data_IF_245725260646
#
_entry.id   IF_245725260646
#
_cell.length_a   1.000
_cell.length_b   1.000
_cell.length_c   1.000
_cell.angle_alpha   90.00
_cell.angle_beta   90.00
_cell.angle_gamma   90.00
#
_symmetry.space_group_name_H-M   'P 1'
#
loop_
_entity.id
_entity.type
_entity.pdbx_description
1 polymer ?
#
# COMPACT_ATOMS: atom_id res chain seq x y z
N UNK A 1 9.48 29.23 13.43
CA UNK A 1 9.26 28.15 13.30
C UNK A 1 8.55 27.48 12.08
N UNK A 2 9.95 26.71 11.70
CA UNK A 2 9.19 25.95 10.28
C UNK A 2 8.54 25.15 10.80
N UNK A 3 7.60 24.66 10.66
CA UNK A 3 6.66 23.35 10.45
C UNK A 3 6.98 22.78 9.43
N UNK A 4 7.94 21.68 9.54
CA UNK A 4 8.03 20.77 8.48
C UNK A 4 6.49 19.85 8.19
N UNK A 5 6.03 20.31 7.40
CA UNK A 5 4.80 19.62 6.74
C UNK A 5 5.49 18.07 6.75
N UNK A 6 4.53 17.42 8.38
CA UNK A 6 5.33 15.91 8.30
C UNK A 6 4.07 15.06 6.88
N UNK A 7 4.95 15.33 5.29
CA UNK A 7 3.94 14.29 4.20
C UNK A 7 4.10 12.84 5.04
N UNK A 8 2.86 12.93 5.15
CA UNK A 8 2.37 11.73 5.43
C UNK A 8 3.34 10.45 4.50
N UNK A 9 4.30 9.88 4.93
CA UNK A 9 5.48 8.75 4.15
C UNK A 9 5.01 7.59 4.05
N UNK A 10 4.16 7.61 3.32
CA UNK A 10 3.58 5.83 2.73
C UNK A 10 5.04 4.61 2.24
N UNK A 11 4.18 3.48 3.11
CA UNK A 11 5.50 2.86 2.94
C UNK A 11 5.00 1.26 1.93
N UNK A 12 5.63 1.04 0.80
CA UNK A 12 5.29 -0.03 -0.15
C UNK A 12 6.36 -1.11 0.54
N UNK A 13 5.26 -2.38 0.80
CA UNK A 13 6.40 -3.65 1.63
C UNK A 13 6.15 -4.79 0.07
N UNK A 14 7.12 -5.34 -0.61
CA UNK A 14 7.29 -6.26 -2.36
C UNK A 14 7.47 -7.15 -1.48
N UNK A 15 6.41 -8.35 -1.63
CA UNK A 15 6.49 -9.70 -1.14
C UNK A 15 6.02 -10.38 -2.19
N UNK A 16 6.36 -12.03 -2.48
CA UNK A 16 6.07 -12.59 -3.19
C UNK A 16 4.88 -13.71 -3.12
N UNK A 17 4.60 -13.78 -1.39
CA UNK A 17 3.47 -14.53 -1.10
C UNK A 17 2.32 -13.76 -0.50
N UNK A 18 1.23 -13.96 -0.62
CA UNK A 18 0.72 -13.51 -0.92
C UNK A 18 -0.29 -13.85 0.26
N UNK A 19 -0.58 -14.94 1.15
CA UNK A 19 -0.66 -15.46 2.49
C UNK A 19 -0.11 -14.17 3.24
N UNK A 20 1.32 -14.43 3.23
CA UNK A 20 2.21 -13.36 4.41
C UNK A 20 2.00 -12.07 4.07
N UNK A 21 1.60 -11.52 2.78
CA UNK A 21 0.35 -10.28 2.98
C UNK A 21 -0.66 -10.00 3.33
N UNK A 22 -1.45 -10.65 3.40
CA UNK A 22 -2.51 -10.82 4.77
C UNK A 22 -2.48 -10.73 5.99
N UNK A 23 -1.76 -11.03 6.23
CA UNK A 23 -1.08 -11.87 7.64
C UNK A 23 -0.22 -10.69 8.16
N UNK A 24 0.29 -9.99 7.45
CA UNK A 24 1.34 -8.50 7.91
C UNK A 24 0.17 -7.42 7.60
N UNK A 25 -0.96 -7.40 6.73
CA UNK A 25 -2.13 -6.42 7.70
C UNK A 25 -2.43 -6.37 8.26
N UNK A 26 -3.08 -7.60 8.85
CA UNK A 26 -3.53 -8.01 10.26
C UNK A 26 -3.10 -7.43 11.55
N UNK A 27 -1.06 -7.91 11.58
CA UNK A 27 -0.16 -7.04 12.31
C UNK A 27 -0.29 -5.77 12.17
N UNK A 28 0.00 -5.16 11.21
CA UNK A 28 -0.10 -3.92 11.00
C UNK A 28 -1.89 -2.99 11.56
N UNK A 29 -2.86 -3.43 10.88
CA UNK A 29 -4.04 -3.10 12.07
C UNK A 29 -3.85 -3.33 13.22
N UNK A 30 -3.60 -4.39 13.94
CA UNK A 30 -3.17 -4.55 15.13
C UNK A 30 -1.77 -3.43 16.38
N UNK A 31 -1.32 -2.74 15.57
CA UNK A 31 -0.25 -1.80 15.87
C UNK A 31 -1.30 -0.53 15.48
N UNK A 32 -2.53 -0.44 15.04
CA UNK A 32 -2.78 1.18 14.69
C UNK A 32 -2.61 1.75 13.42
N UNK A 33 -1.56 0.87 12.79
CA UNK A 33 -1.45 1.36 10.88
C UNK A 33 -2.95 0.77 9.93
N UNK A 34 -2.95 1.92 9.18
CA UNK A 34 -3.64 1.07 8.39
C UNK A 34 -3.27 0.84 7.32
N UNK A 35 -3.45 -0.66 6.32
CA UNK A 35 -2.79 -1.26 5.27
C UNK A 35 -3.87 -1.85 5.01
N UNK A 36 -3.03 -2.06 3.59
CA UNK A 36 -3.78 -2.93 2.41
C UNK A 36 -2.80 -3.75 2.00
N UNK A 37 -3.27 -4.45 1.41
CA UNK A 37 -2.68 -6.14 0.56
C UNK A 37 -3.15 -5.70 -0.70
N UNK A 38 -1.98 -5.58 -1.86
CA UNK A 38 -2.72 -5.11 -3.24
C UNK A 38 -2.25 -7.09 -3.80
N UNK A 39 -3.57 -7.23 -4.78
CA UNK A 39 -3.78 -8.11 -5.33
C UNK A 39 -4.77 -8.42 -6.48
N UNK A 40 -4.60 -9.45 -7.75
CA UNK A 40 -5.45 -9.40 -8.91
C UNK A 40 -6.58 -9.50 -8.53
N UNK A 41 -7.05 -9.31 -7.44
CA UNK A 41 -9.06 -9.18 -6.92
C UNK A 41 -8.88 -7.99 -7.06
N UNK A 42 -8.24 -6.80 -6.41
CA UNK A 42 -8.17 -5.71 -6.00
C UNK A 42 -7.65 -4.57 -6.32
N UNK A 43 -6.77 -4.96 -7.23
CA UNK A 43 -5.49 -4.15 -8.13
C UNK A 43 -7.01 -3.06 -9.05
N UNK A 44 -7.54 -2.44 -8.72
CA UNK A 44 -8.93 -1.83 -9.24
C UNK A 44 -8.12 0.30 -9.65
N UNK A 45 -8.81 0.46 -10.02
CA UNK A 45 -8.71 2.32 -10.08
C UNK A 45 -9.14 2.94 -8.65
N UNK A 46 -10.14 2.12 -8.31
CA UNK A 46 -10.81 3.22 -7.20
C UNK A 46 -9.84 2.67 -5.95
N UNK A 47 -9.25 1.67 -5.53
CA UNK A 47 -8.22 0.70 -4.90
C UNK A 47 -7.11 1.97 -4.77
N UNK A 48 -6.33 2.29 -6.11
CA UNK A 48 -5.35 3.10 -6.26
C UNK A 48 -5.36 4.66 -5.91
N UNK A 49 -6.60 4.98 -6.18
CA UNK A 49 -7.40 6.14 -5.84
C UNK A 49 -7.07 6.42 -4.31
N UNK A 50 -8.16 5.07 -3.82
CA UNK A 50 -7.69 4.94 -2.23
C UNK A 50 -6.47 5.12 -1.79
N UNK A 51 -5.69 4.98 -2.03
CA UNK A 51 -4.04 5.09 -1.79
C UNK A 51 -3.86 6.10 -2.12
N UNK A 52 -3.82 6.86 -3.03
CA UNK A 52 -3.41 8.51 -3.47
C UNK A 52 -3.92 9.46 -2.45
N UNK A 53 -5.36 8.86 -1.97
CA UNK A 53 -5.68 9.78 -1.30
C UNK A 53 -5.39 9.83 0.23
N UNK A 54 -4.07 8.71 0.48
CA UNK A 54 -3.59 8.67 2.08
C UNK A 54 -4.65 7.79 2.98
N UNK A 55 -5.51 6.74 2.42
CA UNK A 55 -6.30 6.18 3.48
C UNK A 55 -5.67 4.68 3.96
N UNK A 56 -4.15 4.52 3.45
CA UNK A 56 -3.35 3.42 3.81
C UNK A 56 -2.22 3.96 4.40
N UNK A 57 -1.26 3.56 5.37
CA UNK A 57 -0.12 4.19 5.38
C UNK A 57 0.98 3.01 5.27
N UNK A 58 0.40 1.54 4.54
CA UNK A 58 1.29 0.25 4.06
C UNK A 58 0.39 -0.24 3.06
N UNK A 59 0.95 0.21 1.95
CA UNK A 59 0.86 -0.63 0.84
C UNK A 59 1.95 -2.59 0.69
N UNK A 60 1.00 -3.20 0.93
CA UNK A 60 1.75 -4.55 0.22
C UNK A 60 1.44 -5.08 -0.90
N UNK A 61 2.60 -5.11 -1.68
CA UNK A 61 2.31 -5.98 -3.10
C UNK A 61 2.92 -6.96 -3.46
N UNK A 62 2.36 -7.93 -4.18
CA UNK A 62 3.47 -8.58 -5.24
C UNK A 62 4.10 -8.15 -6.24
N UNK A 63 5.19 -8.67 -6.60
CA UNK A 63 5.95 -8.25 -7.42
C UNK A 63 5.23 -8.04 -8.87
N UNK A 64 4.69 -9.08 -9.06
CA UNK A 64 3.98 -9.36 -10.29
C UNK A 64 3.20 -8.26 -10.71
N UNK A 65 1.93 -7.99 -10.00
CA UNK A 65 1.29 -6.80 -10.10
C UNK A 65 1.80 -5.65 -10.12
N UNK A 66 2.80 -5.09 -9.52
CA UNK A 66 3.86 -4.15 -9.80
C UNK A 66 4.40 -4.16 -10.53
N UNK A 67 5.13 -5.05 -11.50
CA UNK A 67 5.45 -5.02 -12.82
C UNK A 67 3.93 -4.07 -14.18
N UNK A 68 3.11 -5.14 -13.54
CA UNK A 68 2.02 -4.92 -15.00
C UNK A 68 1.41 -3.60 -14.91
N UNK A 69 1.46 -2.72 -13.46
CA UNK A 69 0.52 -1.98 -13.14
C UNK A 69 1.15 -0.50 -13.68
N UNK A 70 0.64 0.39 -14.55
CA UNK A 70 0.87 1.93 -14.78
C UNK A 70 0.23 3.13 -14.13
N UNK A 71 -0.45 2.31 -13.01
CA UNK A 71 -1.55 3.45 -11.95
C UNK A 71 -0.02 3.09 -10.44
N UNK A 72 0.49 1.92 -10.29
CA UNK A 72 1.26 1.91 -9.52
C UNK A 72 3.01 3.02 -9.38
N UNK A 73 3.18 3.19 -10.56
CA UNK A 73 4.38 3.84 -11.20
C UNK A 73 4.41 4.73 -10.43
N UNK A 74 2.69 5.72 -10.47
CA UNK A 74 2.23 7.37 -10.47
C UNK A 74 2.81 7.53 -8.61
N UNK A 75 2.37 6.49 -7.80
CA UNK A 75 2.60 6.43 -6.31
C UNK A 75 3.74 6.36 -5.98
N UNK A 76 4.83 6.71 -6.07
CA UNK A 76 6.25 6.69 -5.98
C UNK A 76 7.27 6.90 -6.99
#
# INVERSE_FOLDING_TARGET
>A
MIIEERKESMIFVVTPLNLLGKQNVKELEKAGLCAITISCQNATPDTFKHIGDGKYNVIIINPEIHMDSHDIEKLW
#
